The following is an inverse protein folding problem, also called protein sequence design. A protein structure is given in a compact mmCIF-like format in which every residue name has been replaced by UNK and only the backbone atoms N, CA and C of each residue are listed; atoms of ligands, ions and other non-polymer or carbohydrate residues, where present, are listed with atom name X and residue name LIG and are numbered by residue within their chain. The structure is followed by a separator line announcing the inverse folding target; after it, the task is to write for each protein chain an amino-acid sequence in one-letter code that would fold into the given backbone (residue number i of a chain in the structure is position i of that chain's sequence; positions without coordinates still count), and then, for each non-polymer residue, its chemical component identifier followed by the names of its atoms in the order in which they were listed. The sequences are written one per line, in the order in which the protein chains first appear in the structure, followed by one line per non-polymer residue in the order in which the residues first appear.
data_IF_443855672059
#
_entry.id   IF_443855672059
#
_cell.length_a   1.000
_cell.length_b   1.000
_cell.length_c   1.000
_cell.angle_alpha   90.00
_cell.angle_beta   90.00
_cell.angle_gamma   90.00
#
_symmetry.space_group_name_H-M   'P 1'
#
loop_
_entity.id
_entity.type
_entity.pdbx_description
1 polymer ?
#
# COMPACT_ATOMS: atom_id res chain seq x y z
N UNK A 1 -16.25 6.39 11.89
CA UNK A 1 -15.04 6.15 11.31
C UNK A 1 -13.72 6.37 12.96
N UNK A 2 -13.10 5.45 12.78
CA UNK A 2 -12.01 5.68 14.03
C UNK A 2 -11.48 6.91 14.18
N UNK A 3 -10.75 7.75 12.83
CA UNK A 3 -10.56 8.70 12.85
C UNK A 3 -8.92 8.56 13.01
N UNK A 4 -8.20 7.03 12.62
CA UNK A 4 -7.21 7.11 12.37
C UNK A 4 -6.17 7.01 11.47
N UNK A 5 -7.24 6.99 10.39
CA UNK A 5 -6.70 7.69 8.88
C UNK A 5 -7.38 8.90 8.15
N UNK A 6 -6.57 10.12 8.48
CA UNK A 6 -7.08 11.28 8.27
C UNK A 6 -5.76 12.18 7.76
N UNK A 7 -6.20 13.59 7.45
CA UNK A 7 -4.64 14.77 7.14
C UNK A 7 -4.17 14.63 8.36
N UNK A 8 -4.82 15.05 9.25
CA UNK A 8 -3.79 15.38 10.54
C UNK A 8 -3.16 14.58 11.05
N UNK A 9 -3.33 13.28 10.89
CA UNK A 9 -2.55 11.98 11.25
C UNK A 9 -2.03 11.92 10.57
N UNK A 10 -1.34 12.15 8.98
CA UNK A 10 -0.66 12.17 8.29
C UNK A 10 -1.04 11.48 7.08
N UNK A 11 -2.57 10.85 7.16
CA UNK A 11 -2.80 9.82 5.90
C UNK A 11 -4.29 10.53 4.99
N UNK A 12 -4.11 11.12 4.52
CA UNK A 12 -5.02 11.82 3.87
C UNK A 12 -6.04 11.12 3.23
N UNK A 13 -7.40 10.53 2.92
CA UNK A 13 -7.32 9.90 2.39
C UNK A 13 -7.76 10.25 0.57
N UNK A 14 -7.21 9.52 0.10
CA UNK A 14 -7.77 10.11 -1.69
C UNK A 14 -7.81 8.27 -2.49
N UNK A 15 -9.06 7.81 -2.09
CA UNK A 15 -9.23 6.43 -2.74
C UNK A 15 -9.41 6.86 -4.35
N UNK A 16 -9.18 5.93 -5.21
CA UNK A 16 -9.39 5.78 -6.25
C UNK A 16 -10.84 4.98 -6.37
N UNK A 17 -11.80 5.04 -7.37
CA UNK A 17 -12.54 4.40 -7.95
C UNK A 17 -13.13 5.07 -9.02
N UNK A 18 -13.35 3.09 -9.63
CA UNK A 18 -13.81 3.79 -11.39
C UNK A 18 -15.31 3.04 -11.22
N UNK A 19 -16.13 3.57 -11.68
CA UNK A 19 -17.46 3.69 -11.90
C UNK A 19 -17.82 3.53 -13.59
N UNK A 20 -18.98 2.49 -13.23
CA UNK A 20 -19.70 2.29 -15.21
C UNK A 20 -20.52 3.50 -15.09
N UNK A 21 -21.30 3.60 -16.45
CA UNK A 21 -21.83 4.44 -17.03
C UNK A 21 -23.35 4.13 -16.19
N UNK A 22 -23.64 3.39 -15.04
CA UNK A 22 -25.02 3.43 -14.81
C UNK A 22 -24.92 4.30 -13.15
N UNK A 23 -23.62 4.42 -12.91
CA UNK A 23 -22.85 4.62 -11.06
C UNK A 23 -22.57 3.12 -10.51
N UNK A 24 -22.16 2.31 -11.18
CA UNK A 24 -21.85 0.85 -10.76
C UNK A 24 -20.38 1.13 -10.04
N UNK A 25 -20.17 0.75 -9.05
CA UNK A 25 -18.34 0.71 -8.80
C UNK A 25 -17.54 -0.54 -9.15
N UNK A 26 -17.12 -0.14 -10.49
CA UNK A 26 -16.55 -1.00 -11.00
C UNK A 26 -15.37 -1.81 -10.50
N UNK A 27 -14.44 -0.83 -10.30
CA UNK A 27 -13.27 -0.94 -9.12
C UNK A 27 -12.75 0.11 -8.16
N UNK A 28 -12.19 -0.20 -7.02
CA UNK A 28 -11.43 0.54 -5.84
C UNK A 28 -9.95 -0.05 -5.17
N UNK A 29 -9.47 1.34 -5.16
CA UNK A 29 -8.18 1.19 -4.51
C UNK A 29 -8.22 1.78 -2.94
N UNK A 30 -7.54 1.44 -2.20
CA UNK A 30 -6.91 2.21 -1.36
C UNK A 30 -5.63 3.24 -1.72
N UNK A 31 -5.58 4.77 -1.22
CA UNK A 31 -5.07 5.27 -1.53
C UNK A 31 -4.85 6.09 -0.73
N UNK A 32 -3.67 7.10 -0.16
CA UNK A 32 -3.59 8.21 1.05
C UNK A 32 -2.54 9.39 0.69
N UNK A 33 -2.24 10.08 0.45
CA UNK A 33 -1.47 11.84 0.67
C UNK A 33 -0.92 11.40 2.30
N UNK A 34 0.44 11.05 1.50
CA UNK A 34 1.15 10.75 2.87
C UNK A 34 2.02 11.74 3.48
N UNK A 35 1.84 12.49 4.39
CA UNK A 35 3.27 13.59 5.03
C UNK A 35 4.18 12.90 5.92
N UNK A 36 4.16 11.56 6.17
CA UNK A 36 5.61 11.01 6.93
C UNK A 36 5.36 9.29 6.63
N UNK A 37 6.21 8.90 6.71
CA UNK A 37 5.85 7.54 6.99
C UNK A 37 5.97 6.27 7.86
N UNK A 38 4.67 7.19 8.97
CA UNK A 38 4.46 6.57 10.44
C UNK A 38 3.27 5.68 9.86
N UNK A 39 3.12 3.97 10.29
CA UNK A 39 2.46 3.47 10.28
C UNK A 39 2.23 2.67 8.86
N UNK A 40 3.62 2.92 7.78
CA UNK A 40 3.50 1.63 6.94
C UNK A 40 4.08 0.85 6.87
N UNK A 41 4.86 0.56 8.09
CA UNK A 41 5.53 -0.97 8.55
C UNK A 41 6.58 -0.79 7.11
N UNK A 42 7.06 0.07 6.61
CA UNK A 42 8.38 -0.09 5.46
C UNK A 42 9.16 1.11 6.45
N UNK A 43 10.68 1.04 6.22
CA UNK A 43 11.85 2.07 6.82
C UNK A 43 12.52 2.40 5.51
N UNK A 44 11.69 3.55 5.12
CA UNK A 44 12.28 4.68 4.22
C UNK A 44 13.29 5.85 4.36
N UNK A 45 13.23 6.08 5.44
CA UNK A 45 14.08 6.99 6.43
C UNK A 45 15.25 7.75 5.50
N UNK A 46 16.21 6.47 4.80
CA UNK A 46 17.21 6.87 3.60
C UNK A 46 16.93 7.39 2.98
N UNK A 47 16.06 7.11 2.16
CA UNK A 47 15.44 7.70 0.97
C UNK A 47 14.59 9.08 1.13
N UNK A 48 14.00 9.39 2.47
CA UNK A 48 13.39 10.70 2.42
C UNK A 48 14.90 11.78 3.14
N UNK A 49 15.52 11.44 3.91
CA UNK A 49 17.64 11.79 3.84
C UNK A 49 17.78 12.00 3.03
N UNK A 50 17.88 11.55 1.32
CA UNK A 50 18.26 11.23 0.64
C UNK A 50 17.80 12.38 -0.68
N UNK A 51 16.42 12.61 -0.43
CA UNK A 51 15.63 13.59 -0.93
C UNK A 51 16.24 15.41 -0.43
N UNK A 52 15.86 15.03 1.11
CA UNK A 52 16.72 16.30 1.88
C UNK A 52 18.14 16.64 1.27
N UNK A 53 18.84 16.04 1.69
CA UNK A 53 20.69 16.61 1.18
C UNK A 53 20.34 17.10 -0.23
N UNK A 54 19.64 16.39 -1.39
CA UNK A 54 19.27 17.30 -2.87
C UNK A 54 18.33 17.94 -2.80
N UNK A 55 18.34 18.90 -1.98
CA UNK A 55 17.45 19.70 -1.85
C UNK A 55 15.59 19.56 -2.15
N UNK A 56 15.69 18.23 -2.64
CA UNK A 56 14.39 18.22 -2.76
C UNK A 56 13.21 17.87 -1.60
N UNK A 57 12.27 17.78 -1.98
CA UNK A 57 10.99 17.34 -0.33
C UNK A 57 10.27 15.81 -0.86
N UNK A 58 10.61 14.77 0.25
CA UNK A 58 10.14 13.39 0.20
C UNK A 58 9.02 13.52 -0.16
N UNK A 59 8.28 14.22 1.26
CA UNK A 59 6.99 14.31 1.46
C UNK A 59 6.34 16.21 0.83
N UNK A 60 4.90 15.36 0.37
CA UNK A 60 4.40 14.39 0.43
C UNK A 60 4.05 13.53 -0.49
N UNK A 61 4.06 12.19 -0.46
CA UNK A 61 3.95 10.84 -1.19
C UNK A 61 2.74 10.34 -1.62
N UNK A 62 2.20 9.38 -2.63
CA UNK A 62 0.87 8.70 -2.75
C UNK A 62 1.35 7.34 -2.14
N UNK A 63 0.64 6.40 -1.07
CA UNK A 63 0.75 5.40 -0.66
C UNK A 63 -1.00 4.44 -0.72
N UNK A 64 -0.06 3.38 -1.39
CA UNK A 64 -1.32 2.61 -1.62
C UNK A 64 -1.04 1.35 -0.42
N UNK A 65 -1.93 1.35 0.74
CA UNK A 65 -1.97 0.42 1.85
C UNK A 65 -2.73 -0.08 2.38
N UNK A 66 -2.96 -0.68 3.38
CA UNK A 66 -3.93 -0.92 4.52
C UNK A 66 -3.47 -0.07 5.66
N UNK A 67 -3.65 1.07 6.17
CA UNK A 67 -3.66 2.24 7.44
C UNK A 67 -3.09 1.26 8.72
N UNK A 68 -1.89 1.35 9.02
CA UNK A 68 -1.02 0.62 10.58
C UNK A 68 -0.97 -0.83 10.43
N UNK A 69 -1.69 -1.48 8.91
CA UNK A 69 -1.54 -3.20 8.83
C UNK A 69 -0.77 -3.36 7.67
N UNK A 70 0.47 -3.86 8.18
CA UNK A 70 1.42 -4.46 7.62
C UNK A 70 1.00 -5.99 6.68
N UNK A 71 -0.09 -6.16 6.25
CA UNK A 71 -0.61 -7.47 5.47
C UNK A 71 -0.22 -7.24 4.27
N UNK A 72 -0.40 -8.37 3.59
CA UNK A 72 -0.24 -9.14 2.26
C UNK A 72 -2.00 -9.85 2.15
N UNK A 73 -2.51 -8.56 1.28
CA UNK A 73 -3.81 -8.47 0.90
C UNK A 73 -3.69 -7.87 -0.24
N UNK A 74 -5.62 -7.99 -1.52
CA UNK A 74 -5.57 -7.37 -2.73
C UNK A 74 -6.14 -6.13 -2.47
N UNK A 75 -5.09 -5.28 -2.56
CA UNK A 75 -5.28 -3.57 -2.94
C UNK A 75 -6.34 -3.23 -4.21
N UNK A 76 -5.93 -3.99 -4.96
CA UNK A 76 -7.04 -3.11 -6.48
C UNK A 76 -7.93 -4.01 -6.07
N UNK A 77 -9.36 -3.54 -6.31
CA UNK A 77 -10.85 -4.79 -5.86
C UNK A 77 -11.18 -4.21 -7.52
N UNK A 78 -11.50 -5.30 -8.14
CA UNK A 78 -12.57 -5.03 -9.81
C UNK A 78 -12.91 -6.27 -9.49
N UNK A 79 -14.21 -5.46 -10.58
CA UNK A 79 -15.17 -6.33 -10.63
C UNK A 79 -15.14 -7.34 -12.33
N UNK A 80 -14.22 -6.49 -13.07
CA UNK A 80 -13.73 -7.31 -14.09
C UNK A 80 -12.18 -6.73 -14.50
N UNK A 81 -11.57 -7.73 -15.59
CA UNK A 81 -10.12 -7.64 -15.41
C UNK A 81 -9.72 -5.99 -16.42
N UNK A 82 -10.58 -6.01 -17.14
CA UNK A 82 -10.86 -4.66 -17.53
C UNK A 82 -11.22 -3.23 -16.28
N UNK A 83 -11.82 -3.14 -15.85
CA UNK A 83 -11.96 -2.19 -14.37
C UNK A 83 -10.88 -2.14 -14.21
N UNK A 84 -9.88 -3.47 -13.58
CA UNK A 84 -8.57 -3.29 -13.05
C UNK A 84 -7.53 -2.55 -13.65
N UNK A 85 -7.28 -2.59 -15.03
CA UNK A 85 -6.42 -2.20 -15.67
C UNK A 85 -7.16 -0.65 -15.95
N UNK A 86 -8.19 0.01 -16.18
CA UNK A 86 -8.09 1.18 -15.83
C UNK A 86 -7.96 1.80 -14.50
N UNK A 87 -8.22 0.92 -13.51
CA UNK A 87 -7.73 1.63 -12.15
C UNK A 87 -6.24 1.68 -12.18
N UNK A 88 -5.60 1.26 -12.15
CA UNK A 88 -4.19 1.00 -13.20
C UNK A 88 -3.55 2.15 -13.82
N UNK A 89 -4.14 2.50 -14.91
CA UNK A 89 -3.71 3.23 -15.36
C UNK A 89 -4.04 4.57 -15.26
N UNK A 90 -5.56 4.87 -14.30
CA UNK A 90 -5.58 6.18 -13.98
C UNK A 90 -4.83 6.62 -12.19
N UNK A 91 -3.97 5.49 -11.74
CA UNK A 91 -3.04 5.65 -10.65
C UNK A 91 -1.95 6.22 -11.63
N UNK A 92 -1.74 5.70 -12.64
CA UNK A 92 -0.24 6.11 -13.20
C UNK A 92 -0.38 7.32 -13.45
N UNK A 93 -1.44 8.04 -14.52
CA UNK A 93 -1.95 9.05 -14.69
C UNK A 93 -2.09 10.22 -13.53
N UNK A 94 -2.28 9.80 -12.63
CA UNK A 94 -3.10 10.68 -11.32
C UNK A 94 -1.41 11.06 -10.80
N UNK A 95 -0.39 9.80 -10.50
CA UNK A 95 0.88 10.11 -9.82
C UNK A 95 1.66 10.87 -11.03
N UNK A 96 1.81 10.61 -12.01
CA UNK A 96 2.51 11.08 -13.39
C UNK A 96 2.33 12.97 -13.12
N UNK A 97 1.16 13.25 -13.18
CA UNK A 97 0.27 14.54 -12.94
C UNK A 97 0.57 15.39 -11.34
N UNK A 98 0.40 14.46 -10.62
CA UNK A 98 0.57 15.28 -9.39
C UNK A 98 1.97 15.09 -8.80
N UNK A 99 3.03 14.63 -10.03
CA UNK A 99 4.58 14.96 -9.65
C UNK A 99 5.18 15.96 -10.39
N UNK A 100 4.61 16.31 -11.39
CA UNK A 100 4.64 17.70 -12.65
C UNK A 100 4.56 18.58 -11.27
N UNK A 101 3.49 19.17 -11.60
CA UNK A 101 2.45 20.15 -10.89
C UNK A 101 1.66 19.90 -9.93
N UNK A 102 1.20 21.53 -9.33
CA UNK A 102 0.44 21.37 -7.96
C UNK A 102 -1.26 21.25 -8.28
N UNK A 103 -1.96 21.12 -9.40
CA UNK A 103 -3.22 21.69 -9.85
C UNK A 103 -4.12 20.51 -9.72
N UNK A 104 -3.62 18.90 -9.60
CA UNK A 104 -4.70 18.08 -9.23
C UNK A 104 -4.78 18.15 -7.83
N UNK A 105 -4.00 18.08 -6.92
CA UNK A 105 -3.79 17.77 -5.66
C UNK A 105 -3.68 18.81 -4.67
N UNK A 106 -3.55 19.99 -5.34
CA UNK A 106 -3.05 21.22 -4.39
C UNK A 106 -1.42 21.32 -4.11
N UNK A 107 -0.64 20.05 -4.17
CA UNK A 107 0.70 19.61 -3.64
C UNK A 107 1.27 19.04 -4.85
N UNK A 108 2.66 19.02 -4.69
CA UNK A 108 3.56 18.38 -5.46
C UNK A 108 4.05 16.96 -4.50
N UNK A 109 3.71 15.88 -6.08
CA UNK A 109 3.88 14.54 -4.58
C UNK A 109 5.19 14.28 -5.20
N UNK A 110 6.26 13.10 -4.53
CA UNK A 110 7.51 12.96 -4.78
C UNK A 110 7.51 11.69 -5.86
N UNK A 111 6.26 10.93 -4.89
CA UNK A 111 6.88 9.10 -5.25
C UNK A 111 5.13 8.33 -4.59
N UNK A 112 5.13 7.78 -5.25
CA UNK A 112 3.72 6.72 -5.22
C UNK A 112 4.72 5.28 -4.81
N UNK A 113 4.21 4.89 -3.38
CA UNK A 113 4.57 3.47 -2.73
C UNK A 113 3.27 2.79 -2.83
N UNK A 114 3.15 1.19 -3.04
CA UNK A 114 2.40 0.51 -3.29
C UNK A 114 2.74 -0.80 -2.36
N UNK A 115 2.28 -0.94 -1.11
CA UNK A 115 3.10 -1.80 0.20
C UNK A 115 1.95 -3.33 -0.25
N UNK A 116 3.04 -3.84 0.31
CA UNK A 116 2.48 -5.57 0.70
C UNK A 116 1.17 -6.12 -0.32
N UNK A 117 1.57 -5.81 -1.70
CA UNK A 117 1.03 -6.61 -2.50
C UNK A 117 0.54 -7.43 -2.37
N UNK A 118 -0.31 -7.85 -3.58
CA UNK A 118 -0.22 -9.27 -3.98
C UNK A 118 0.34 -9.58 -5.02
N UNK A 119 0.89 -10.95 -5.55
CA UNK A 119 1.28 -11.20 -7.17
C UNK A 119 0.61 -10.17 -8.22
N UNK A 120 -1.00 -10.90 -8.07
CA UNK A 120 -1.98 -9.71 -8.65
C UNK A 120 -1.75 -8.64 -8.94
N UNK A 121 -2.10 -7.93 -7.69
CA UNK A 121 -1.99 -6.24 -7.59
C UNK A 121 -0.55 -6.01 -8.48
N UNK A 122 0.63 -6.53 -8.09
CA UNK A 122 2.24 -6.37 -8.77
C UNK A 122 2.05 -6.27 -10.12
N UNK A 123 1.59 -7.53 -10.80
CA UNK A 123 1.50 -7.37 -12.37
C UNK A 123 0.10 -6.50 -12.92
N UNK A 124 -1.21 -6.40 -12.02
CA UNK A 124 -2.09 -5.41 -12.66
C UNK A 124 -1.23 -3.91 -12.54
N UNK A 125 -0.53 -3.63 -11.61
CA UNK A 125 0.18 -1.92 -11.40
C UNK A 125 1.29 -2.10 -12.15
N UNK A 126 2.38 -3.04 -13.16
CA UNK A 126 3.26 -2.93 -13.41
C UNK A 126 3.06 -3.17 -15.10
N UNK A 127 2.07 -3.78 -14.99
CA UNK A 127 1.75 -4.19 -16.86
C UNK A 127 1.67 -3.11 -17.80
N UNK A 128 1.05 -1.89 -17.37
CA UNK A 128 0.89 -0.72 -17.70
C UNK A 128 2.44 0.41 -17.23
N UNK A 129 3.62 0.06 -16.88
CA UNK A 129 4.41 0.76 -16.40
C UNK A 129 5.47 1.55 -17.68
N UNK A 130 4.48 1.68 -18.26
CA UNK A 130 5.58 2.50 -19.27
C UNK A 130 6.08 4.22 -19.46
N UNK A 131 5.18 4.48 -18.47
CA UNK A 131 5.30 5.98 -18.05
C UNK A 131 6.05 6.25 -16.65
N UNK A 132 6.02 5.33 -15.99
CA UNK A 132 6.58 5.20 -14.71
C UNK A 132 7.91 4.41 -14.51
N UNK A 133 8.52 5.00 -13.57
CA UNK A 133 10.05 4.59 -13.47
C UNK A 133 9.78 3.49 -11.87
N UNK A 134 9.30 2.22 -11.73
CA UNK A 134 8.58 1.25 -11.58
C UNK A 134 10.06 0.70 -10.46
N UNK A 135 10.30 0.59 -9.39
CA UNK A 135 11.12 -0.17 -8.70
C UNK A 135 10.22 -1.25 -7.71
N UNK A 136 10.58 -2.53 -7.92
CA UNK A 136 9.83 -3.79 -6.89
C UNK A 136 10.66 -3.74 -5.70
N UNK A 137 10.38 -4.25 -4.35
CA UNK A 137 11.74 -4.70 -3.53
C UNK A 137 10.77 -6.20 -2.59
N UNK A 138 11.01 -7.39 -2.29
CA UNK A 138 11.10 -7.54 -1.60
C UNK A 138 11.56 -7.88 -0.44
N UNK A 139 10.33 -8.30 0.77
CA UNK A 139 10.95 -8.22 2.02
C UNK A 139 10.30 -10.22 2.63
N UNK A 140 11.20 -10.12 3.57
CA UNK A 140 10.03 -11.38 4.32
C UNK A 140 9.81 -10.90 5.53
N UNK A 141 8.28 -11.21 5.81
CA UNK A 141 7.58 -11.58 7.00
C UNK A 141 7.31 -12.60 7.59
N UNK A 142 7.51 -12.35 8.66
CA UNK A 142 7.37 -14.01 9.46
C UNK A 142 5.47 -13.90 9.91
N UNK A 143 5.16 -15.01 9.87
CA UNK A 143 4.02 -15.36 10.53
C UNK A 143 3.77 -16.35 11.48
N UNK A 144 2.96 -16.00 12.52
CA UNK A 144 2.60 -16.93 13.50
C UNK A 144 1.41 -17.69 12.84
N UNK A 145 1.58 -18.87 12.93
CA UNK A 145 0.71 -20.06 12.34
C UNK A 145 0.13 -20.55 14.01
N UNK A 146 -1.46 -20.82 14.08
CA UNK A 146 -1.66 -21.22 15.54
C UNK A 146 -1.55 -22.66 14.89
N UNK A 147 -0.41 -23.39 15.26
CA UNK A 147 -0.35 -24.58 14.66
C UNK A 147 0.93 -25.54 15.31
N UNK A 148 0.52 -26.38 16.35
CA UNK A 148 1.92 -27.21 17.12
C UNK A 148 2.45 -27.67 15.57
N UNK A 149 3.80 -27.45 15.51
CA UNK A 149 4.40 -27.85 14.38
C UNK A 149 5.37 -29.91 14.66
N UNK A 150 4.85 -29.89 15.79
CA UNK A 150 4.83 -31.42 16.16
C UNK A 150 3.77 -32.36 15.89
N UNK A 151 3.09 -31.82 16.29
CA UNK A 151 1.55 -32.78 16.36
C UNK A 151 0.49 -31.99 14.85
N UNK A 152 0.15 -31.08 14.40
CA UNK A 152 -0.16 -30.87 13.10
C UNK A 152 -1.10 -29.82 13.44
N UNK A 153 -1.66 -30.41 14.77
CA UNK A 153 -3.11 -29.51 15.73
C UNK A 153 -2.69 -28.22 15.76
N UNK A 154 -4.11 -27.14 16.20
CA UNK A 154 -4.19 -26.24 16.32
C UNK A 154 -3.58 -25.96 17.99
N UNK A 155 -3.46 -24.97 18.86
CA UNK A 155 -3.31 -24.86 20.08
C UNK A 155 -4.47 -24.47 20.30
N UNK A 156 -4.92 -25.24 21.97
CA UNK A 156 -6.42 -24.44 22.22
C UNK A 156 -6.39 -23.14 22.69
N UNK A 157 -5.49 -22.34 23.34
CA UNK A 157 -4.69 -21.60 24.01
C UNK A 157 -3.22 -21.24 24.03
N UNK A 158 -3.08 -19.86 24.46
CA UNK A 158 -1.96 -19.27 24.46
C UNK A 158 -0.73 -20.74 25.34
N UNK A 159 -1.14 -20.96 26.39
CA UNK A 159 -0.57 -21.65 27.50
C UNK A 159 -0.28 -23.13 26.77
N UNK A 160 -0.65 -23.74 25.55
CA UNK A 160 -0.96 -24.90 25.01
C UNK A 160 0.45 -24.59 24.34
N UNK A 161 0.53 -23.80 23.49
CA UNK A 161 1.42 -23.09 22.94
C UNK A 161 3.11 -22.65 23.40
N UNK A 162 2.62 -22.10 24.88
CA UNK A 162 3.60 -21.63 25.72
C UNK A 162 4.76 -23.27 26.26
N UNK A 163 3.81 -24.14 26.15
CA UNK A 163 4.41 -25.72 26.61
C UNK A 163 5.11 -26.52 25.78
N UNK A 164 4.58 -25.86 24.35
CA UNK A 164 5.05 -26.59 23.12
C UNK A 164 6.59 -25.76 22.83
N UNK A 165 6.96 -25.01 23.74
CA UNK A 165 8.25 -24.49 23.62
C UNK A 165 9.27 -25.04 23.96
N UNK A 166 9.93 -26.07 23.19
CA UNK A 166 11.27 -26.27 24.26
C UNK A 166 12.19 -24.94 24.75
N UNK A 167 12.07 -25.28 26.50
CA UNK A 167 13.09 -24.89 27.37
C UNK A 167 14.79 -24.81 26.69
N UNK A 168 15.64 -24.16 26.34
CA UNK A 168 17.12 -23.74 26.25
C UNK A 168 17.85 -24.04 27.18
#
# INVERSE_FOLDING_TARGET
ASGSATAETGWGPLHLAIHGDTGELLAAMPLYLKSHSYGEYVFDWAWAQAYERSGQRYYPKLLCAIPFTPVLAPKVLHATPEAGKALAQGLAQLTWQAAENTELLGVQISTLHALFLTQQDQQLLLSDATSLNNSSRHVVQFHWKNQNPATGKQFDDFDAFLESLSQK
#
